data_IF_325631564835
#
_entry.id   IF_325631564835
#
_cell.length_a   1.000
_cell.length_b   1.000
_cell.length_c   1.000
_cell.angle_alpha   90.00
_cell.angle_beta   90.00
_cell.angle_gamma   90.00
#
_symmetry.space_group_name_H-M   'P 1'
#
loop_
_entity.id
_entity.type
_entity.pdbx_description
1 polymer ?
#
# COMPACT_ATOMS: atom_id res chain seq x y z
N UNK A 1 36.18 64.93 -37.49
CA UNK A 1 36.35 63.48 -36.38
C UNK A 1 35.30 63.51 -35.55
N UNK A 2 34.23 63.11 -36.07
CA UNK A 2 32.95 62.84 -34.82
C UNK A 2 32.88 61.51 -35.41
N UNK A 3 32.62 60.65 -35.77
CA UNK A 3 32.02 59.23 -36.05
C UNK A 3 32.87 58.06 -34.66
N UNK A 4 31.85 57.74 -33.84
CA UNK A 4 32.17 56.22 -33.46
C UNK A 4 32.14 56.11 -31.90
N UNK A 5 30.41 56.82 -31.39
CA UNK A 5 29.73 56.33 -30.00
C UNK A 5 28.51 55.53 -30.35
N UNK A 6 27.92 55.80 -31.18
CA UNK A 6 26.37 54.79 -31.70
C UNK A 6 26.22 53.37 -31.07
N UNK A 7 27.42 52.91 -31.64
CA UNK A 7 27.39 51.28 -32.08
C UNK A 7 27.28 50.48 -30.77
N UNK A 8 27.69 51.06 -29.22
CA UNK A 8 27.57 50.22 -28.18
C UNK A 8 26.55 50.05 -27.24
N UNK A 9 25.40 50.67 -27.52
CA UNK A 9 24.41 51.19 -26.72
C UNK A 9 23.41 49.81 -27.49
N UNK A 10 23.47 48.94 -28.85
CA UNK A 10 22.32 48.88 -28.95
C UNK A 10 22.35 46.89 -28.75
N UNK A 11 23.53 46.51 -28.33
CA UNK A 11 24.16 45.55 -28.14
C UNK A 11 23.87 44.87 -26.92
N UNK A 12 23.91 45.64 -25.51
CA UNK A 12 23.03 45.19 -24.88
C UNK A 12 21.98 45.01 -24.09
N UNK A 13 21.08 45.81 -24.55
CA UNK A 13 19.49 45.40 -24.41
C UNK A 13 19.24 44.10 -25.50
N UNK A 14 19.53 43.50 -25.91
CA UNK A 14 18.98 42.19 -26.78
C UNK A 14 19.16 40.80 -25.65
N UNK A 15 20.51 40.90 -24.37
CA UNK A 15 20.20 39.96 -24.21
C UNK A 15 19.25 40.21 -22.97
N UNK A 16 18.36 40.97 -22.33
CA UNK A 16 17.49 40.82 -21.24
C UNK A 16 16.43 40.16 -21.86
N UNK A 17 15.65 40.75 -22.95
CA UNK A 17 14.60 40.30 -23.07
C UNK A 17 14.51 38.61 -23.62
N UNK A 18 15.50 37.95 -23.43
CA UNK A 18 15.51 36.62 -23.97
C UNK A 18 15.26 35.30 -22.75
N UNK A 19 15.38 36.09 -21.40
CA UNK A 19 15.84 35.68 -20.35
C UNK A 19 14.06 35.57 -19.34
N UNK A 20 13.15 36.17 -19.70
CA UNK A 20 11.94 36.26 -19.29
C UNK A 20 10.97 35.52 -20.06
N UNK A 21 11.05 34.87 -20.87
CA UNK A 21 10.35 33.57 -21.11
C UNK A 21 10.19 31.95 -21.28
N UNK A 22 10.95 31.84 -19.99
CA UNK A 22 11.49 30.76 -19.74
C UNK A 22 10.91 30.41 -18.06
N UNK A 23 10.32 31.26 -17.89
CA UNK A 23 9.35 30.86 -16.56
C UNK A 23 7.89 30.60 -16.75
N UNK A 24 7.25 30.32 -17.71
CA UNK A 24 6.05 29.85 -17.71
C UNK A 24 5.67 29.05 -18.16
N UNK A 25 6.76 27.82 -18.23
CA UNK A 25 5.79 26.10 -18.63
C UNK A 25 6.35 25.64 -16.95
N UNK A 26 5.54 26.28 -15.92
CA UNK A 26 5.03 25.22 -15.00
C UNK A 26 3.88 25.11 -15.04
N UNK A 27 3.66 23.97 -16.51
CA UNK A 27 2.31 23.19 -16.61
C UNK A 27 1.94 22.83 -15.65
N UNK A 28 0.46 22.83 -15.21
CA UNK A 28 -0.29 22.33 -14.38
C UNK A 28 -0.61 20.92 -14.97
N UNK A 29 0.12 19.88 -15.63
CA UNK A 29 -0.19 18.76 -16.01
C UNK A 29 -0.36 17.78 -14.74
N UNK A 30 -1.12 17.34 -13.84
CA UNK A 30 -1.10 16.80 -12.76
C UNK A 30 -0.29 15.38 -13.28
N UNK A 31 0.98 15.11 -12.80
CA UNK A 31 1.88 14.44 -12.89
C UNK A 31 1.63 13.25 -11.89
N UNK A 32 2.05 12.06 -12.11
CA UNK A 32 1.95 11.03 -11.06
C UNK A 32 3.42 11.00 -10.63
N UNK A 33 3.43 10.39 -9.15
CA UNK A 33 4.59 9.85 -8.52
C UNK A 33 4.67 8.45 -8.28
N UNK A 34 5.16 7.33 -7.83
CA UNK A 34 5.46 6.67 -6.93
C UNK A 34 5.65 6.76 -5.53
N UNK A 35 5.55 6.17 -4.87
CA UNK A 35 5.42 6.34 -3.25
C UNK A 35 5.61 5.18 -2.43
N UNK A 36 6.93 4.72 -2.34
CA UNK A 36 7.72 3.47 -1.22
C UNK A 36 7.95 4.01 0.41
N UNK A 37 7.96 3.17 0.77
CA UNK A 37 7.89 3.27 2.40
C UNK A 37 7.85 2.50 3.09
N UNK A 38 7.90 2.52 4.65
CA UNK A 38 7.54 1.62 5.38
C UNK A 38 6.75 2.28 6.79
N UNK A 39 5.27 1.36 7.26
CA UNK A 39 4.58 1.34 8.30
C UNK A 39 4.90 0.87 9.68
N UNK A 40 5.17 1.78 10.52
CA UNK A 40 5.63 0.54 11.86
C UNK A 40 3.84 1.15 12.67
N UNK A 41 4.07 0.27 13.80
CA UNK A 41 2.63 0.41 15.09
C UNK A 41 4.06 0.38 16.17
N UNK A 42 3.75 1.60 16.86
CA UNK A 42 5.24 1.38 17.88
C UNK A 42 6.33 0.68 17.94
N UNK A 43 6.95 1.31 16.57
CA UNK A 43 8.16 1.15 16.38
C UNK A 43 8.36 -0.59 15.55
N UNK A 44 7.23 -1.54 15.62
CA UNK A 44 7.30 -2.77 15.23
C UNK A 44 6.72 -2.46 13.46
N UNK A 45 7.17 -3.28 12.69
CA UNK A 45 7.07 -3.14 11.44
C UNK A 45 5.17 -3.98 11.15
N UNK A 46 4.19 -3.32 10.73
CA UNK A 46 2.89 -3.91 10.54
C UNK A 46 3.23 -4.59 9.24
N UNK A 47 2.75 -6.16 9.71
CA UNK A 47 2.95 -7.27 8.63
C UNK A 47 2.57 -7.39 7.68
N UNK A 48 0.82 -7.03 7.67
CA UNK A 48 0.01 -7.19 6.12
C UNK A 48 -1.06 -5.79 6.64
N UNK A 49 -1.36 -5.14 5.52
CA UNK A 49 -2.53 -4.35 5.62
C UNK A 49 -2.76 -3.14 4.25
N UNK A 50 -3.16 -2.23 4.50
CA UNK A 50 -3.25 -1.41 3.04
C UNK A 50 -2.95 0.19 3.81
N UNK A 51 -2.25 0.39 2.77
CA UNK A 51 -2.36 2.26 2.74
C UNK A 51 -3.30 2.67 1.73
N UNK A 52 -3.61 3.76 2.07
CA UNK A 52 -4.16 4.55 1.19
C UNK A 52 -3.94 6.02 0.72
N UNK A 53 -3.80 6.70 -0.32
CA UNK A 53 -2.88 7.93 -0.31
C UNK A 53 -4.41 8.44 -1.39
N UNK A 54 -5.15 9.43 -0.72
CA UNK A 54 -6.13 10.52 -1.21
C UNK A 54 -5.50 12.23 -1.65
N UNK A 55 -5.18 12.01 -2.96
CA UNK A 55 -4.88 13.10 -3.23
C UNK A 55 -6.19 14.49 -3.44
N UNK A 56 -5.84 15.62 -3.08
CA UNK A 56 -6.48 16.55 -3.26
C UNK A 56 -7.41 16.60 -4.24
N UNK A 57 -6.93 15.91 -5.74
CA UNK A 57 -7.41 15.72 -7.18
C UNK A 57 -6.66 14.72 -7.80
N UNK A 58 -7.84 14.01 -8.28
CA UNK A 58 -8.05 12.86 -8.55
C UNK A 58 -8.27 11.32 -7.98
N UNK A 59 -8.01 10.15 -8.39
CA UNK A 59 -8.47 9.13 -7.36
C UNK A 59 -7.77 8.83 -6.40
N UNK A 60 -8.35 7.83 -5.71
CA UNK A 60 -7.24 7.51 -4.14
C UNK A 60 -6.33 6.65 -4.85
N UNK A 61 -5.08 6.12 -4.50
CA UNK A 61 -4.73 4.59 -4.45
C UNK A 61 -3.88 4.20 -3.19
N UNK A 62 -4.55 2.85 -3.97
CA UNK A 62 -4.23 2.27 -2.76
C UNK A 62 -3.17 0.86 -2.77
N UNK A 63 -2.05 0.92 -1.73
CA UNK A 63 -1.47 -0.19 -1.99
C UNK A 63 -1.34 -1.12 -0.46
N UNK A 64 -0.66 -2.56 -1.10
CA UNK A 64 -0.70 -3.29 0.21
C UNK A 64 0.57 -3.40 0.78
N UNK A 65 0.52 -3.33 1.88
CA UNK A 65 1.67 -3.54 3.09
C UNK A 65 1.92 -4.90 3.60
N UNK A 66 3.22 -4.98 3.19
CA UNK A 66 3.68 -6.78 3.34
C UNK A 66 4.99 -6.42 3.97
N UNK A 67 5.14 -7.01 5.20
CA UNK A 67 6.52 -6.99 6.17
C UNK A 67 6.56 -5.62 6.65
N UNK A 68 5.61 -4.52 6.89
CA UNK A 68 6.21 -3.25 7.32
C UNK A 68 6.38 -2.57 6.05
N UNK A 69 6.91 -3.08 4.70
CA UNK A 69 6.69 -2.74 3.28
C UNK A 69 5.65 -1.70 2.43
N UNK A 70 5.55 -1.10 1.62
CA UNK A 70 4.36 -0.87 1.04
C UNK A 70 5.35 0.02 -0.85
N UNK A 71 4.28 -0.37 -1.91
CA UNK A 71 4.92 0.49 -3.09
C UNK A 71 3.43 1.09 -3.70
N UNK A 72 2.90 2.00 -3.61
CA UNK A 72 2.37 2.65 -4.16
C UNK A 72 2.36 3.17 -5.78
N UNK A 73 1.79 2.64 -6.81
CA UNK A 73 1.83 3.31 -8.27
C UNK A 73 0.97 4.32 -9.01
N UNK A 74 1.52 5.35 -9.19
CA UNK A 74 0.69 6.28 -10.06
C UNK A 74 -0.02 7.21 -9.31
N UNK A 75 0.48 7.49 -7.77
CA UNK A 75 -0.35 8.15 -7.10
C UNK A 75 -0.30 10.01 -7.91
N UNK A 76 -1.99 10.70 -7.61
CA UNK A 76 -1.23 11.96 -8.65
C UNK A 76 -0.47 12.89 -7.36
N UNK A 77 0.07 14.21 -8.06
CA UNK A 77 1.61 14.64 -7.68
C UNK A 77 0.71 15.56 -6.78
N UNK A 78 0.98 16.40 -6.06
CA UNK A 78 0.03 17.50 -5.02
C UNK A 78 0.83 17.08 -3.74
N UNK A 79 -0.35 17.58 -2.68
CA UNK A 79 -0.82 17.34 -1.41
C UNK A 79 -1.98 16.04 -1.49
N UNK A 80 -1.09 14.95 -0.47
CA UNK A 80 -2.18 13.46 -0.32
C UNK A 80 -2.22 13.24 1.28
N UNK A 81 -3.47 13.25 1.56
CA UNK A 81 -3.81 12.76 2.60
C UNK A 81 -3.78 11.24 2.67
N UNK A 82 -3.24 10.65 3.72
CA UNK A 82 -2.39 8.98 3.87
C UNK A 82 -3.40 8.46 5.27
N UNK A 83 -3.85 7.37 4.61
CA UNK A 83 -4.97 6.50 5.82
C UNK A 83 -4.19 4.95 5.72
N UNK A 84 -5.05 4.06 6.66
CA UNK A 84 -4.91 2.71 6.99
C UNK A 84 -5.71 2.23 6.34
N UNK A 85 -6.34 1.38 5.72
CA UNK A 85 -7.43 0.50 5.31
C UNK A 85 -6.75 -1.10 6.51
N UNK A 86 -7.93 -1.19 7.24
CA UNK A 86 -7.59 -2.54 7.49
C UNK A 86 -9.02 -3.02 8.04
N UNK A 87 -9.33 -2.85 6.90
CA UNK A 87 -11.34 -3.56 7.04
C UNK A 87 -10.80 -4.93 6.27
N UNK A 88 -10.06 -5.40 5.43
CA UNK A 88 -9.43 -6.90 5.16
C UNK A 88 -9.59 -7.51 6.78
N UNK A 89 -8.50 -7.38 7.40
CA UNK A 89 -8.18 -7.63 8.91
C UNK A 89 -8.94 -7.99 10.24
N UNK A 90 -10.23 -6.72 9.77
CA UNK A 90 -11.34 -6.54 10.61
C UNK A 90 -12.18 -7.91 10.11
N UNK A 91 -12.67 -8.26 8.79
CA UNK A 91 -13.53 -9.45 8.73
C UNK A 91 -12.61 -10.47 9.07
N UNK A 92 -11.06 -10.56 8.91
CA UNK A 92 -10.76 -11.93 9.31
C UNK A 92 -10.27 -12.32 10.61
N UNK A 93 -10.60 -10.98 11.38
CA UNK A 93 -10.94 -11.00 13.02
C UNK A 93 -12.29 -11.84 13.74
N UNK A 94 -13.21 -10.93 12.84
CA UNK A 94 -14.62 -11.47 13.10
C UNK A 94 -15.28 -13.17 12.89
N UNK A 95 -14.45 -13.35 11.17
CA UNK A 95 -14.71 -14.70 11.40
C UNK A 95 -13.96 -16.04 12.32
N UNK A 96 -12.82 -15.24 12.64
CA UNK A 96 -11.94 -16.23 13.64
C UNK A 96 -12.29 -16.50 14.88
N UNK A 97 -13.36 -15.26 15.47
CA UNK A 97 -14.03 -15.01 16.81
C UNK A 97 -15.48 -16.22 16.31
N UNK A 98 -15.85 -16.06 15.19
CA UNK A 98 -16.94 -17.29 14.98
C UNK A 98 -16.96 -18.58 14.77
N UNK A 99 -15.61 -18.77 14.34
CA UNK A 99 -15.07 -20.11 14.32
C UNK A 99 -15.08 -20.65 15.74
N UNK A 100 -14.83 -20.08 16.48
CA UNK A 100 -14.15 -20.00 17.94
C UNK A 100 -15.86 -20.50 19.10
N UNK A 101 -16.73 -19.16 18.70
CA UNK A 101 -17.88 -19.67 19.56
C UNK A 101 -18.82 -20.43 18.87
N UNK A 102 -18.51 -21.15 17.51
CA UNK A 102 -19.34 -21.35 16.70
C UNK A 102 -18.98 -23.42 17.13
N UNK A 103 -18.33 -23.72 17.64
CA UNK A 103 -17.78 -25.33 18.09
C UNK A 103 -18.59 -25.98 18.75
N UNK A 104 -19.63 -25.27 19.68
CA UNK A 104 -20.46 -26.14 20.71
C UNK A 104 -22.00 -26.18 19.68
N UNK A 105 -21.88 -25.89 18.73
CA UNK A 105 -23.05 -25.84 18.28
C UNK A 105 -23.50 -27.20 17.26
N UNK A 106 -22.29 -27.38 16.58
CA UNK A 106 -22.83 -28.94 15.34
C UNK A 106 -22.31 -30.15 15.82
N UNK A 107 -22.06 -30.35 16.84
CA UNK A 107 -22.00 -31.89 17.01
C UNK A 107 -23.39 -32.42 17.24
N UNK A 108 -24.44 -32.01 16.60
CA UNK A 108 -25.88 -32.71 16.71
C UNK A 108 -25.91 -33.35 14.85
N UNK A 109 -25.59 -32.39 13.92
CA UNK A 109 -26.25 -33.33 12.82
C UNK A 109 -25.22 -34.25 12.51
N UNK A 110 -26.34 -35.14 12.12
CA UNK A 110 -26.24 -36.92 11.11
C UNK A 110 -25.17 -37.04 10.78
N UNK A 111 -24.48 -38.30 11.13
CA UNK A 111 -23.81 -39.08 10.04
C UNK A 111 -24.26 -38.69 8.48
N UNK A 112 -24.32 -38.33 7.74
CA UNK A 112 -24.36 -38.10 6.50
C UNK A 112 -22.84 -38.75 5.59
N UNK A 113 -23.07 -39.56 4.67
CA UNK A 113 -22.31 -40.46 3.73
C UNK A 113 -20.78 -38.83 3.48
N UNK A 114 -20.82 -38.09 3.71
CA UNK A 114 -19.15 -37.26 4.17
C UNK A 114 -18.12 -37.89 3.51
N UNK A 115 -18.16 -39.12 4.44
CA UNK A 115 -17.16 -39.76 4.57
C UNK A 115 -15.98 -40.18 3.03
N UNK A 116 -17.31 -40.75 2.55
CA UNK A 116 -16.74 -40.87 0.59
C UNK A 116 -15.88 -39.75 0.16
N UNK A 117 -16.57 -38.33 0.20
CA UNK A 117 -16.06 -37.46 -0.42
C UNK A 117 -14.80 -37.38 0.07
N UNK A 118 -14.13 -37.21 0.98
CA UNK A 118 -12.94 -36.54 1.59
C UNK A 118 -12.21 -37.51 0.74
N UNK A 119 -12.15 -38.70 0.51
CA UNK A 119 -11.49 -39.19 0.39
C UNK A 119 -10.65 -39.57 -1.34
N UNK A 120 -11.86 -39.01 -1.88
CA UNK A 120 -11.36 -38.73 -3.31
C UNK A 120 -10.94 -37.04 -3.60
N UNK A 121 -10.83 -36.52 -2.74
CA UNK A 121 -10.56 -35.27 -2.58
C UNK A 121 -8.77 -35.05 -2.33
N UNK A 122 -8.08 -36.14 -1.52
CA UNK A 122 -7.05 -35.89 -0.99
C UNK A 122 -6.37 -37.26 -1.83
N UNK A 123 -5.83 -37.23 -2.67
CA UNK A 123 -4.63 -37.59 -3.82
C UNK A 123 -3.83 -37.91 -3.12
N UNK A 124 -3.10 -38.95 -2.65
CA UNK A 124 -1.92 -39.93 -1.44
C UNK A 124 -0.74 -39.14 -2.32
N UNK A 125 -0.37 -38.37 -1.31
CA UNK A 125 0.45 -37.15 -1.74
C UNK A 125 1.93 -38.07 -2.06
N UNK A 126 1.96 -39.22 -1.97
CA UNK A 126 2.93 -40.13 -2.42
C UNK A 126 2.82 -40.84 -4.13
N UNK A 127 1.74 -40.35 -4.54
CA UNK A 127 1.06 -40.28 -6.14
C UNK A 127 1.47 -39.09 -7.57
N UNK A 128 1.70 -38.10 -6.27
CA UNK A 128 1.73 -36.70 -7.08
C UNK A 128 3.32 -36.77 -7.89
N UNK A 129 3.33 -36.52 -9.56
CA UNK A 129 4.74 -36.26 -9.87
C UNK A 129 5.73 -35.18 -9.20
N UNK A 130 7.05 -35.60 -9.29
CA UNK A 130 7.98 -34.77 -8.07
C UNK A 130 7.21 -33.65 -8.02
N UNK A 131 7.00 -32.86 -9.61
CA UNK A 131 7.03 -31.17 -9.87
C UNK A 131 5.85 -31.03 -9.19
N UNK A 132 5.09 -31.40 -9.07
CA UNK A 132 3.41 -30.80 -8.24
C UNK A 132 4.23 -31.46 -6.47
N UNK A 133 4.94 -32.05 -6.39
CA UNK A 133 5.00 -32.15 -4.73
C UNK A 133 5.58 -30.43 -4.12
N UNK A 134 6.88 -30.14 -5.22
CA UNK A 134 7.19 -29.24 -5.19
C UNK A 134 6.66 -28.19 -5.30
N UNK A 135 5.76 -27.71 -6.15
CA UNK A 135 4.63 -26.61 -6.08
C UNK A 135 3.98 -26.81 -4.77
N UNK A 136 3.30 -28.07 -4.18
CA UNK A 136 2.34 -28.25 -3.24
C UNK A 136 3.29 -27.75 -1.91
N UNK A 137 4.31 -28.25 -1.63
CA UNK A 137 5.04 -27.68 -0.48
C UNK A 137 5.30 -26.14 -0.93
N UNK A 138 5.43 -25.45 -1.65
CA UNK A 138 5.68 -24.15 -1.99
C UNK A 138 4.74 -23.46 -1.15
N UNK A 139 3.29 -23.97 -1.89
CA UNK A 139 2.05 -22.99 -1.35
C UNK A 139 1.72 -23.45 0.07
N UNK A 140 1.84 -24.79 0.56
CA UNK A 140 1.77 -24.64 2.21
C UNK A 140 2.49 -24.29 2.56
N UNK A 141 3.90 -23.78 2.08
CA UNK A 141 4.81 -22.53 3.00
C UNK A 141 4.40 -21.47 2.80
N UNK A 142 4.09 -20.79 1.38
CA UNK A 142 3.64 -19.77 1.53
C UNK A 142 2.15 -19.55 2.32
N UNK A 143 0.95 -20.65 2.40
CA UNK A 143 0.02 -20.56 3.38
C UNK A 143 0.28 -20.12 5.03
N UNK A 144 1.21 -20.75 5.42
CA UNK A 144 1.47 -21.13 6.67
C UNK A 144 2.56 -19.63 6.97
N UNK A 145 3.22 -18.69 6.02
CA UNK A 145 3.36 -17.71 6.52
C UNK A 145 2.62 -16.20 6.31
N UNK A 146 1.42 -16.71 5.56
CA UNK A 146 1.00 -15.61 5.09
C UNK A 146 -0.31 -15.82 6.36
N UNK A 147 -0.60 -17.40 7.18
CA UNK A 147 -1.44 -17.24 8.70
C UNK A 147 -0.62 -16.51 9.54
N UNK A 148 0.73 -16.64 9.37
CA UNK A 148 1.72 -16.66 10.23
C UNK A 148 1.50 -15.06 10.79
N UNK A 149 1.56 -14.10 9.37
CA UNK A 149 1.24 -12.09 9.59
C UNK A 149 0.20 -11.77 9.47
N UNK A 150 -0.99 -12.70 8.96
CA UNK A 150 -2.05 -12.77 9.26
C UNK A 150 -2.52 -12.50 10.91
N UNK A 151 -2.38 -13.27 11.96
CA UNK A 151 -1.73 -13.39 13.32
C UNK A 151 -1.50 -12.11 14.30
N UNK A 152 -0.17 -12.24 13.50
CA UNK A 152 0.38 -10.98 13.99
C UNK A 152 -0.21 -9.65 14.07
N UNK A 153 -0.52 -9.08 12.53
CA UNK A 153 -1.14 -8.10 12.25
C UNK A 153 -2.56 -8.13 13.30
N UNK A 154 -3.48 -9.21 13.57
CA UNK A 154 -4.79 -9.26 14.13
C UNK A 154 -3.95 -8.76 15.59
N UNK A 155 -3.05 -8.84 16.43
CA UNK A 155 -2.48 -8.75 17.78
C UNK A 155 -2.35 -6.92 17.55
N UNK A 156 -1.53 -6.30 16.43
CA UNK A 156 -1.69 -5.03 16.34
C UNK A 156 -2.86 -3.95 15.86
N UNK A 157 -3.69 -4.87 15.35
CA UNK A 157 -4.94 -4.12 15.02
C UNK A 157 -5.82 -3.51 15.62
N UNK A 158 -5.72 -4.00 17.07
CA UNK A 158 -5.93 -3.73 18.42
C UNK A 158 -5.61 -2.41 19.04
N UNK A 159 -4.35 -2.22 18.57
CA UNK A 159 -3.32 -0.90 19.12
C UNK A 159 -3.43 0.29 18.11
N UNK A 160 -3.93 0.02 17.22
CA UNK A 160 -3.88 0.82 16.07
C UNK A 160 -4.88 1.91 15.90
N UNK A 161 -4.96 3.34 16.67
CA UNK A 161 -5.97 3.83 17.01
C UNK A 161 -6.99 4.52 15.52
N UNK A 162 -8.54 4.69 15.74
CA UNK A 162 -9.24 4.91 14.61
C UNK A 162 -8.61 5.78 13.63
N UNK A 163 -8.58 6.78 14.57
CA UNK A 163 -7.61 7.99 13.78
C UNK A 163 -6.45 7.82 11.91
N UNK A 164 -6.14 7.08 12.51
CA UNK A 164 -5.55 6.39 11.26
C UNK A 164 -5.95 5.76 10.29
N UNK A 165 -7.35 5.85 10.41
CA UNK A 165 -8.08 4.75 9.36
C UNK A 165 -8.79 6.02 8.45
N UNK A 166 -8.75 7.14 9.13
CA UNK A 166 -9.82 8.38 8.62
C UNK A 166 -8.53 9.34 7.68
N UNK A 167 -8.62 9.77 6.39
CA UNK A 167 -7.87 10.45 5.95
C UNK A 167 -7.44 11.64 6.52
N UNK A 168 -8.79 12.21 6.92
CA UNK A 168 -8.74 13.59 7.28
C UNK A 168 -8.07 13.80 8.71
N UNK A 169 -8.56 12.50 9.69
CA UNK A 169 -7.87 12.14 11.08
C UNK A 169 -6.51 11.83 11.31
N UNK A 170 -6.04 10.77 10.43
CA UNK A 170 -4.75 10.54 10.40
C UNK A 170 -3.55 11.82 10.82
N UNK A 171 -3.55 12.80 10.49
CA UNK A 171 -2.56 13.56 10.81
C UNK A 171 -1.45 13.25 9.75
N UNK A 172 -1.47 12.32 8.29
CA UNK A 172 -0.48 11.81 8.06
C UNK A 172 -0.83 12.64 6.10
N UNK A 173 0.15 13.37 6.02
CA UNK A 173 0.31 13.99 5.14
C UNK A 173 1.67 14.50 3.81
N UNK A 174 1.73 13.84 2.98
CA UNK A 174 2.46 13.96 1.61
C UNK A 174 2.99 14.63 0.54
N UNK A 175 3.47 15.35 0.59
CA UNK A 175 3.71 16.01 -1.00
C UNK A 175 4.26 15.48 -2.30
N UNK A 176 3.09 14.43 -2.65
CA UNK A 176 4.06 14.14 -3.66
C UNK A 176 4.53 14.58 -4.84
N UNK A 177 5.78 14.52 -5.29
CA UNK A 177 6.59 14.96 -6.88
C UNK A 177 6.23 13.91 -7.98
N UNK A 178 6.57 14.21 -8.83
CA UNK A 178 6.40 13.45 -10.29
C UNK A 178 7.99 12.37 -9.80
N UNK A 179 7.53 11.44 -10.28
CA UNK A 179 8.45 10.17 -10.09
C UNK A 179 8.88 9.67 -8.65
N UNK A 180 9.95 8.80 -7.81
CA UNK A 180 10.03 8.55 -6.68
C UNK A 180 9.91 9.36 -5.56
N UNK A 181 8.90 8.60 -4.34
CA UNK A 181 9.05 10.01 -3.23
C UNK A 181 8.86 8.24 -2.23
N UNK A 182 9.31 8.63 -1.23
CA UNK A 182 9.10 8.10 -0.17
C UNK A 182 8.43 8.35 1.33
N UNK A 183 7.96 7.63 1.87
CA UNK A 183 6.69 7.85 3.14
C UNK A 183 7.33 7.20 4.29
N UNK A 184 7.23 7.19 5.66
CA UNK A 184 6.91 6.77 6.58
C UNK A 184 5.63 6.65 7.42
N UNK A 185 4.77 5.72 7.54
CA UNK A 185 4.01 5.73 8.49
C UNK A 185 4.19 5.56 9.50
N UNK A 186 4.39 6.40 10.77
CA UNK A 186 4.64 5.63 12.29
C UNK A 186 2.98 5.79 13.32
N UNK A 187 2.38 4.80 13.26
CA UNK A 187 1.71 4.68 13.93
C UNK A 187 1.98 4.54 15.79
N UNK A 188 1.35 6.06 16.45
CA UNK A 188 1.61 5.91 17.90
C UNK A 188 0.44 5.78 18.82
N UNK A 189 0.11 5.34 19.73
CA UNK A 189 -0.88 5.50 20.70
C UNK A 189 -1.18 6.84 21.23
#
# INVERSE_FOLDING_TARGET
MTRDRQGRLARRVSCVALGLIFSLACGCGGGKGNVTGTVTVDGKPLPMGVIVFTPEKGAAVSAEIVDGNFSAVGVSAGNVKVSLDLGGLKLIAEQESKKNSGATGMAKFGKGPEANKQKLMNPKRNDMPAKAKEQFAALEKEGAEAKHRSEEALLLLKQIPDKYLDPNASGWSLQVAQGENTFEAKVTK
#
